data_IF_445348523422
#
_entry.id   IF_445348523422
#
_cell.length_a   1.000
_cell.length_b   1.000
_cell.length_c   1.000
_cell.angle_alpha   90.00
_cell.angle_beta   90.00
_cell.angle_gamma   90.00
#
_symmetry.space_group_name_H-M   'P 1'
#
loop_
_entity.id
_entity.type
_entity.pdbx_description
1 polymer ?
#
# COMPACT_ATOMS: atom_id res chain seq x y z
N UNK A 1 2.08 23.44 15.34
CA UNK A 1 2.97 23.91 15.15
C UNK A 1 3.17 23.96 13.70
N UNK A 2 4.88 24.47 13.54
CA UNK A 2 5.09 24.88 11.69
C UNK A 2 5.03 22.95 11.45
N UNK A 3 4.41 22.86 10.50
CA UNK A 3 5.00 21.69 9.79
C UNK A 3 6.15 21.12 9.38
N UNK A 4 6.75 19.80 9.85
CA UNK A 4 8.33 19.47 9.84
C UNK A 4 8.04 19.44 8.00
N UNK A 5 9.49 20.24 7.19
CA UNK A 5 9.91 20.45 6.14
C UNK A 5 11.31 20.02 5.80
N UNK A 6 12.11 19.48 6.76
CA UNK A 6 13.17 19.08 6.61
C UNK A 6 13.42 17.40 6.86
N UNK A 7 12.30 16.80 5.96
CA UNK A 7 12.41 15.71 5.89
C UNK A 7 13.44 14.91 5.10
N UNK A 8 14.08 13.81 5.48
CA UNK A 8 15.65 12.82 4.06
C UNK A 8 14.86 12.96 3.66
N UNK A 9 15.14 12.30 2.00
CA UNK A 9 15.08 11.86 0.96
C UNK A 9 14.50 10.95 0.95
N UNK A 10 12.87 10.43 0.07
CA UNK A 10 12.34 8.86 0.24
C UNK A 10 13.42 7.80 -0.35
N UNK A 11 13.59 6.91 0.49
CA UNK A 11 14.07 5.31 -0.41
C UNK A 11 13.48 3.98 0.02
N UNK A 12 12.10 4.04 0.29
CA UNK A 12 11.29 3.47 0.18
C UNK A 12 10.33 4.01 0.38
N UNK A 13 9.06 3.09 -0.57
CA UNK A 13 7.92 3.09 -0.60
C UNK A 13 7.04 1.76 -0.32
N UNK A 14 6.28 2.02 0.54
CA UNK A 14 5.46 1.06 0.57
C UNK A 14 3.80 1.32 0.17
N UNK A 15 3.38 0.66 -0.13
CA UNK A 15 2.20 0.50 -0.37
C UNK A 15 0.82 -0.35 0.06
N UNK A 16 -0.22 0.30 0.67
CA UNK A 16 -1.36 -0.77 0.77
C UNK A 16 -1.48 -0.99 -0.55
N UNK A 17 -2.89 -2.18 -1.12
CA UNK A 17 -3.80 -2.50 -1.98
C UNK A 17 -4.99 -2.10 -2.92
N UNK A 18 -6.28 -2.30 -1.57
CA UNK A 18 -7.17 -2.33 -1.76
C UNK A 18 -8.19 -1.08 -1.77
N UNK A 19 -8.91 -0.13 -2.50
CA UNK A 19 -8.34 0.88 -2.66
C UNK A 19 -7.97 1.93 -2.95
N UNK A 20 -6.74 1.88 -3.38
CA UNK A 20 -5.00 2.41 -3.61
C UNK A 20 -5.12 2.36 -4.92
N UNK A 21 -4.38 0.93 -5.32
CA UNK A 21 -3.57 0.39 -6.17
C UNK A 21 -4.96 -0.19 -7.18
N UNK A 22 -5.58 -0.56 -6.17
CA UNK A 22 -6.91 -1.11 -7.31
C UNK A 22 -8.31 -0.61 -6.95
N UNK A 23 -9.23 -0.66 -7.88
CA UNK A 23 -10.73 -0.43 -7.43
C UNK A 23 -11.49 -0.80 -6.19
N UNK A 24 -11.08 -1.76 -5.77
CA UNK A 24 -11.86 -3.19 -4.77
C UNK A 24 -12.92 -2.67 -3.98
N UNK A 25 -12.61 -1.01 -3.29
CA UNK A 25 -13.43 -0.51 -2.74
C UNK A 25 -15.15 -0.69 -3.37
N UNK A 26 -15.45 -0.44 -4.43
CA UNK A 26 -16.44 -0.27 -5.28
C UNK A 26 -16.86 -1.72 -5.35
N UNK A 27 -15.84 -2.73 -5.45
CA UNK A 27 -16.22 -4.07 -6.04
C UNK A 27 -16.80 -4.85 -4.36
N UNK A 28 -15.89 -4.45 -3.45
CA UNK A 28 -16.39 -5.14 -2.48
C UNK A 28 -17.97 -4.55 -1.79
N UNK A 29 -17.89 -3.57 -2.04
CA UNK A 29 -19.60 -2.81 -1.69
C UNK A 29 -20.94 -3.27 -2.61
N UNK A 30 -20.26 -3.97 -4.08
CA UNK A 30 -21.32 -4.54 -4.86
C UNK A 30 -21.56 -5.86 -4.41
N UNK A 31 -20.66 -6.72 -3.77
CA UNK A 31 -20.76 -7.74 -2.83
C UNK A 31 -21.65 -7.88 -2.17
N UNK A 32 -21.18 -6.83 -0.77
CA UNK A 32 -22.16 -6.95 0.21
C UNK A 32 -23.37 -6.32 -0.41
N UNK A 33 -23.84 -5.41 -1.08
CA UNK A 33 -24.88 -4.93 -1.23
C UNK A 33 -25.78 -5.87 -1.78
N UNK A 34 -25.20 -7.13 -3.08
CA UNK A 34 -26.11 -8.22 -3.25
C UNK A 34 -26.66 -9.14 -2.07
N UNK A 35 -25.96 -9.37 -1.34
CA UNK A 35 -26.28 -9.87 -0.04
C UNK A 35 -27.15 -9.10 1.06
N UNK A 36 -27.02 -8.42 1.07
CA UNK A 36 -28.16 -7.16 1.52
C UNK A 36 -29.60 -7.23 1.49
N UNK A 37 -29.48 -6.91 -0.44
CA UNK A 37 -30.91 -6.38 -0.82
C UNK A 37 -31.50 -8.33 -0.73
N UNK A 38 -30.75 -9.43 -0.96
CA UNK A 38 -31.66 -10.40 -0.67
C UNK A 38 -32.40 -10.88 0.79
N UNK A 39 -31.35 -9.94 1.55
CA UNK A 39 -32.19 -9.63 3.04
C UNK A 39 -33.03 -8.62 3.88
N UNK A 40 -33.24 -8.04 2.10
CA UNK A 40 -34.18 -7.15 2.71
C UNK A 40 -33.45 -6.02 3.46
N UNK A 41 -32.33 -5.97 3.36
CA UNK A 41 -31.68 -4.88 4.34
C UNK A 41 -31.32 -3.48 3.02
N UNK A 42 -31.18 -1.93 3.95
CA UNK A 42 -30.67 -1.07 2.95
C UNK A 42 -29.32 -1.68 2.53
N UNK A 43 -28.88 -0.61 1.58
CA UNK A 43 -27.61 -0.86 0.84
C UNK A 43 -26.47 -0.18 2.27
N UNK A 44 -25.39 -0.89 1.97
CA UNK A 44 -24.04 -0.35 2.96
C UNK A 44 -23.91 0.98 2.86
N UNK A 45 -24.07 1.94 3.65
CA UNK A 45 -24.23 3.13 4.12
C UNK A 45 -22.39 3.81 4.06
N UNK A 46 -22.20 4.63 3.54
CA UNK A 46 -20.60 5.00 3.37
C UNK A 46 -20.01 5.03 5.33
N UNK A 47 -21.23 5.61 5.87
CA UNK A 47 -20.64 5.63 7.58
C UNK A 47 -20.60 4.37 8.28
N UNK A 48 -20.83 3.10 7.30
CA UNK A 48 -20.86 2.21 8.25
C UNK A 48 -19.40 1.81 7.13
N UNK A 49 -19.61 1.80 5.71
CA UNK A 49 -18.20 1.56 4.90
C UNK A 49 -16.89 2.45 5.54
N UNK A 50 -17.02 3.10 5.97
CA UNK A 50 -16.12 4.11 6.50
C UNK A 50 -14.94 3.41 7.50
N UNK A 51 -15.94 2.71 8.27
CA UNK A 51 -15.63 1.92 9.62
C UNK A 51 -15.15 0.55 9.34
N UNK A 52 -15.04 0.10 8.21
CA UNK A 52 -14.60 -1.11 7.60
C UNK A 52 -13.27 -1.42 6.90
N UNK A 53 -13.46 -0.61 5.79
CA UNK A 53 -12.42 -0.09 5.16
C UNK A 53 -11.03 0.05 5.55
N UNK A 54 -9.85 -0.85 4.98
CA UNK A 54 -8.78 -0.85 5.59
C UNK A 54 -8.01 -1.70 7.03
N UNK A 55 -9.35 -2.21 7.51
CA UNK A 55 -9.48 -3.30 9.13
C UNK A 55 -8.88 -4.44 8.76
N UNK A 56 -8.72 -5.47 9.64
CA UNK A 56 -8.21 -6.97 9.54
C UNK A 56 -9.68 -7.36 9.47
N UNK A 57 -9.90 -8.56 8.45
CA UNK A 57 -11.13 -8.86 7.81
C UNK A 57 -12.05 -9.39 9.45
N UNK A 58 -11.57 -10.03 10.08
CA UNK A 58 -12.19 -10.37 11.95
C UNK A 58 -12.77 -9.53 12.28
N UNK A 59 -12.11 -8.17 12.38
CA UNK A 59 -12.19 -6.56 12.90
C UNK A 59 -13.65 -6.26 11.66
N UNK A 60 -13.41 -6.14 10.86
CA UNK A 60 -14.53 -5.53 9.97
C UNK A 60 -15.55 -6.40 9.88
N UNK A 61 -15.60 -8.04 9.50
CA UNK A 61 -16.73 -8.73 9.78
C UNK A 61 -17.59 -8.04 10.89
N UNK A 62 -16.88 -8.46 12.43
CA UNK A 62 -17.88 -7.96 13.51
C UNK A 62 -18.27 -6.58 13.30
N UNK A 63 -17.84 -5.80 13.07
CA UNK A 63 -18.99 -4.57 12.67
C UNK A 63 -19.65 -4.23 11.73
N UNK A 64 -19.45 -5.10 10.85
CA UNK A 64 -20.62 -5.40 9.82
C UNK A 64 -21.74 -6.02 10.23
N UNK A 65 -21.69 -7.24 10.76
CA UNK A 65 -22.49 -8.46 11.37
C UNK A 65 -23.69 -7.45 12.56
N UNK A 66 -22.73 -6.60 13.39
CA UNK A 66 -23.31 -5.27 14.65
C UNK A 66 -24.52 -4.79 13.85
N UNK A 67 -24.09 -4.10 12.58
CA UNK A 67 -24.72 -3.16 12.21
C UNK A 67 -26.11 -4.47 11.12
N UNK A 68 -25.88 -4.83 10.06
CA UNK A 68 -26.43 -5.55 9.13
C UNK A 68 -27.55 -6.83 9.85
N UNK A 69 -27.39 -7.34 10.94
CA UNK A 69 -28.41 -7.71 11.43
C UNK A 69 -28.82 -8.75 10.32
N UNK A 70 -28.31 -9.83 9.68
CA UNK A 70 -28.81 -10.30 8.78
C UNK A 70 -29.30 -11.79 9.54
N UNK A 71 -30.39 -12.39 8.86
CA UNK A 71 -31.25 -13.56 9.61
C UNK A 71 -30.61 -14.98 9.14
N UNK A 72 -29.46 -14.54 8.08
CA UNK A 72 -28.18 -15.73 7.87
C UNK A 72 -27.08 -15.69 9.02
N UNK A 73 -26.44 -17.05 9.37
CA UNK A 73 -24.96 -17.38 9.67
C UNK A 73 -24.11 -16.76 9.42
N UNK A 74 -23.20 -15.92 10.15
CA UNK A 74 -22.11 -15.78 9.61
C UNK A 74 -21.41 -16.81 8.68
N UNK A 75 -21.26 -18.01 8.93
CA UNK A 75 -20.39 -19.19 8.25
C UNK A 75 -21.38 -18.57 6.51
N UNK A 76 -22.83 -18.75 6.74
CA UNK A 76 -23.58 -19.14 5.52
C UNK A 76 -23.15 -17.19 4.59
N UNK A 77 -23.37 -16.63 5.01
CA UNK A 77 -22.61 -14.83 4.73
C UNK A 77 -21.38 -15.27 4.15
N UNK A 78 -20.53 -15.67 4.95
CA UNK A 78 -19.08 -15.23 4.13
C UNK A 78 -18.81 -16.60 2.73
N UNK A 79 -19.70 -17.82 2.95
CA UNK A 79 -19.93 -18.57 1.88
C UNK A 79 -20.61 -17.76 0.40
N UNK A 80 -21.61 -17.13 0.86
CA UNK A 80 -22.27 -16.26 -0.38
C UNK A 80 -20.99 -15.07 -0.34
N UNK A 81 -20.05 -14.46 0.68
CA UNK A 81 -19.65 -13.54 0.01
C UNK A 81 -18.29 -13.76 -1.37
N UNK A 82 -17.92 -15.01 -0.37
CA UNK A 82 -16.75 -15.02 -1.15
C UNK A 82 -16.95 -16.13 -2.18
N UNK A 83 -18.32 -16.22 -2.80
CA UNK A 83 -18.73 -16.89 -4.16
C UNK A 83 -18.78 -15.54 -5.40
N UNK A 84 -19.30 -14.76 -4.00
CA UNK A 84 -19.54 -13.41 -5.03
C UNK A 84 -17.90 -12.48 -6.02
N UNK A 85 -17.10 -13.11 -4.64
CA UNK A 85 -15.65 -12.22 -4.46
C UNK A 85 -15.36 -13.18 -5.73
N UNK A 86 -15.40 -14.34 -6.07
CA UNK A 86 -14.59 -15.16 -6.89
C UNK A 86 -14.74 -14.73 -8.36
N UNK A 87 -16.44 -14.42 -8.27
CA UNK A 87 -16.58 -14.17 -9.54
C UNK A 87 -16.25 -12.05 -10.26
N UNK A 88 -16.26 -11.47 -9.10
CA UNK A 88 -16.23 -10.19 -9.49
C UNK A 88 -14.99 -9.54 -9.09
N UNK A 89 -13.64 -10.17 -8.46
CA UNK A 89 -12.43 -9.78 -7.91
C UNK A 89 -11.42 -10.34 -9.35
N UNK A 90 -11.51 -11.03 -10.24
CA UNK A 90 -11.13 -10.99 -11.77
C UNK A 90 -11.50 -9.67 -12.62
N UNK A 91 -12.23 -9.00 -12.26
CA UNK A 91 -12.65 -8.05 -12.57
C UNK A 91 -12.10 -6.33 -12.53
N UNK A 92 -11.45 -6.24 -11.08
CA UNK A 92 -10.30 -5.55 -10.54
C UNK A 92 -9.50 -5.09 -11.66
N UNK A 93 -9.69 -3.39 -11.78
CA UNK A 93 -8.51 -2.74 -12.44
C UNK A 93 -7.84 -1.52 -11.52
N UNK A 94 -7.08 -1.36 -12.22
CA UNK A 94 -5.35 -0.34 -11.80
C UNK A 94 -6.34 1.15 -11.38
N UNK A 95 -6.36 1.72 -10.32
CA UNK A 95 -6.45 2.92 -10.24
C UNK A 95 -5.95 4.11 -10.92
N UNK A 96 -6.35 5.08 -11.77
CA UNK A 96 -5.83 6.23 -12.25
C UNK A 96 -4.17 6.61 -11.65
N UNK A 97 -3.06 6.93 -12.62
CA UNK A 97 -1.98 7.38 -12.09
C UNK A 97 -1.46 5.87 -11.29
N UNK A 98 -1.70 5.14 -10.91
CA UNK A 98 -1.03 3.74 -9.99
C UNK A 98 -0.09 3.26 -11.19
N UNK A 99 -0.79 2.71 -12.47
CA UNK A 99 0.62 2.19 -13.52
C UNK A 99 1.73 3.23 -14.01
N UNK A 100 1.25 4.53 -13.91
CA UNK A 100 2.52 5.62 -14.16
C UNK A 100 3.82 5.50 -12.82
N UNK A 101 3.10 5.64 -11.81
CA UNK A 101 3.69 5.64 -10.36
C UNK A 101 4.46 4.72 -9.92
N UNK A 102 4.13 2.94 -10.64
CA UNK A 102 4.74 2.21 -10.59
C UNK A 102 5.57 2.31 -10.85
N UNK A 103 5.51 2.00 -12.47
CA UNK A 103 6.48 2.88 -13.45
C UNK A 103 7.65 2.96 -13.53
N UNK A 104 7.43 4.75 -12.55
CA UNK A 104 8.44 5.82 -12.25
C UNK A 104 9.73 5.32 -11.08
N UNK A 105 8.61 4.60 -10.02
CA UNK A 105 9.11 4.12 -9.08
C UNK A 105 10.21 2.77 -9.03
N UNK A 106 9.44 2.38 -10.11
CA UNK A 106 10.27 0.81 -10.69
C UNK A 106 11.08 0.96 -11.58
N UNK A 107 11.66 2.00 -12.34
CA UNK A 107 12.63 3.10 -13.03
C UNK A 107 13.69 3.05 -12.06
N UNK A 108 13.38 4.02 -11.04
CA UNK A 108 14.43 3.97 -10.00
C UNK A 108 16.30 2.75 -9.92
N UNK A 109 15.25 1.57 -10.04
CA UNK A 109 16.67 0.44 -10.00
C UNK A 109 17.70 0.77 -11.43
N UNK A 110 17.23 1.98 -12.05
CA UNK A 110 18.45 2.40 -12.98
C UNK A 110 19.96 3.11 -12.19
N UNK A 111 19.19 3.82 -11.05
CA UNK A 111 20.35 4.44 -10.11
C UNK A 111 21.14 3.11 -9.71
N UNK A 112 20.61 1.94 -9.57
CA UNK A 112 21.84 0.65 -9.39
C UNK A 112 22.74 0.19 -10.21
N UNK A 113 21.46 -0.38 -11.25
CA UNK A 113 21.99 -1.27 -12.70
C UNK A 113 23.40 -0.43 -13.80
N UNK A 114 22.36 0.95 -13.37
CA UNK A 114 23.64 2.05 -14.49
C UNK A 114 25.74 1.96 -14.70
N UNK A 115 26.23 1.40 -15.41
CA UNK A 115 27.58 1.08 -15.43
C UNK A 115 28.19 2.53 -14.96
N UNK A 116 29.30 2.41 -14.33
CA UNK A 116 30.41 3.19 -14.03
C UNK A 116 30.60 3.85 -15.11
N UNK A 117 30.44 4.17 -16.17
CA UNK A 117 31.36 4.08 -17.36
C UNK A 117 30.33 5.08 -18.38
N UNK A 118 28.85 4.93 -17.78
CA UNK A 118 27.90 6.15 -18.11
C UNK A 118 27.51 7.01 -17.34
N UNK A 119 28.27 7.62 -16.48
CA UNK A 119 28.99 8.80 -16.04
C UNK A 119 29.16 9.61 -16.61
N UNK A 120 28.18 10.92 -17.53
CA UNK A 120 28.57 11.98 -17.71
C UNK A 120 29.06 13.00 -16.84
N UNK A 121 30.54 13.76 -17.15
CA UNK A 121 30.76 14.73 -16.12
C UNK A 121 30.60 15.33 -15.00
N UNK A 122 31.22 15.74 -14.37
CA UNK A 122 31.33 17.10 -13.73
C UNK A 122 30.28 16.96 -11.93
N UNK A 123 30.65 17.04 -10.62
CA UNK A 123 29.48 17.41 -9.77
C UNK A 123 30.79 17.92 -8.97
N UNK A 124 31.13 18.93 -9.07
CA UNK A 124 31.50 19.83 -7.98
C UNK A 124 30.48 20.94 -7.15
N UNK A 125 30.10 20.60 -6.14
CA UNK A 125 28.70 21.46 -5.88
C UNK A 125 28.45 19.93 -4.29
N UNK A 126 28.57 21.14 -3.20
CA UNK A 126 28.06 20.62 -2.22
C UNK A 126 26.59 20.77 -2.43
N UNK A 127 25.93 19.90 -1.37
CA UNK A 127 24.11 19.63 -1.51
C UNK A 127 23.53 19.65 -2.43
N UNK A 128 23.12 18.88 -3.14
CA UNK A 128 22.39 18.16 -3.58
C UNK A 128 22.58 16.43 -3.50
N UNK A 129 21.87 15.29 -2.96
CA UNK A 129 22.05 14.58 -2.68
C UNK A 129 21.72 13.85 -3.44
N UNK A 130 22.80 12.18 -3.97
CA UNK A 130 22.85 12.20 -5.12
C UNK A 130 21.35 10.80 -5.33
N UNK A 131 20.91 11.03 -6.69
CA UNK A 131 20.02 10.00 -7.10
C UNK A 131 19.83 8.72 -7.05
N UNK A 132 19.31 8.05 -6.20
CA UNK A 132 19.27 6.68 -5.64
C UNK A 132 18.04 5.89 -5.78
N UNK A 133 17.93 4.27 -5.81
CA UNK A 133 16.91 3.74 -6.11
C UNK A 133 15.91 3.63 -4.68
N UNK A 134 14.58 4.14 -5.43
CA UNK A 134 13.95 3.34 -4.37
C UNK A 134 13.12 2.10 -4.38
N UNK A 135 13.09 1.47 -3.31
CA UNK A 135 13.14 0.86 -2.28
C UNK A 135 11.20 0.39 -2.80
N UNK A 136 10.48 -0.86 -3.11
CA UNK A 136 9.08 -1.06 -2.80
C UNK A 136 8.76 -2.34 -2.51
N UNK A 137 7.85 -2.05 -1.77
CA UNK A 137 7.21 -3.23 -1.13
C UNK A 137 5.58 -3.28 -0.88
N UNK A 138 4.66 -4.28 -0.99
CA UNK A 138 3.38 -4.44 -0.65
C UNK A 138 3.37 -4.78 0.60
N UNK A 139 1.95 -3.59 1.21
CA UNK A 139 1.45 -3.99 2.88
C UNK A 139 -0.25 -4.06 2.60
N UNK A 140 -1.04 -5.44 2.40
CA UNK A 140 -2.04 -5.54 2.31
C UNK A 140 -2.79 -6.10 3.61
N UNK A 141 -3.57 -5.26 3.89
CA UNK A 141 -4.93 -6.46 4.73
C UNK A 141 -5.45 -7.50 3.90
N UNK A 142 -5.75 -7.79 2.81
CA UNK A 142 -5.95 -9.08 2.04
C UNK A 142 -5.37 -9.88 2.32
N UNK A 143 -5.95 -11.28 2.50
CA UNK A 143 -5.44 -12.33 2.27
C UNK A 143 -4.94 -13.33 1.13
N UNK A 144 -4.19 -13.95 0.92
CA UNK A 144 -3.29 -14.79 -0.01
C UNK A 144 -4.07 -15.36 -1.24
N UNK A 145 -5.58 -15.84 -0.89
CA UNK A 145 -6.74 -16.04 -1.67
C UNK A 145 -7.32 -14.72 -2.34
N UNK A 146 -7.41 -13.96 -1.52
CA UNK A 146 -8.29 -12.66 -2.16
C UNK A 146 -7.31 -11.73 -2.62
N UNK A 147 -6.20 -11.65 -2.36
CA UNK A 147 -5.38 -11.03 -3.42
C UNK A 147 -5.00 -11.83 -4.38
N UNK A 148 -4.82 -12.74 -4.39
CA UNK A 148 -4.35 -13.45 -6.04
C UNK A 148 -5.94 -13.50 -6.77
N UNK A 149 -6.83 -13.72 -6.53
CA UNK A 149 -8.42 -13.05 -7.28
C UNK A 149 -8.11 -11.61 -7.60
N UNK A 150 -7.61 -10.96 -7.04
CA UNK A 150 -7.75 -9.37 -7.57
C UNK A 150 -6.10 -8.82 -8.51
N UNK A 151 -4.96 -9.94 -8.71
CA UNK A 151 -4.22 -9.43 -9.07
C UNK A 151 -3.21 -10.75 -10.22
N UNK A 152 -3.98 -11.65 -10.09
CA UNK A 152 -3.29 -12.45 -11.20
C UNK A 152 -3.80 -12.09 -12.33
N UNK A 153 -4.47 -11.85 -13.16
CA UNK A 153 -4.87 -10.91 -14.18
C UNK A 153 -3.91 -9.66 -14.42
N UNK A 154 -3.03 -8.97 -13.10
CA UNK A 154 -2.73 -7.87 -13.31
C UNK A 154 -1.14 -8.06 -13.16
N UNK A 155 -0.56 -9.06 -13.37
CA UNK A 155 0.66 -10.09 -13.41
C UNK A 155 1.91 -8.68 -13.71
N UNK A 156 1.94 -7.71 -14.75
CA UNK A 156 2.73 -6.87 -15.26
C UNK A 156 2.53 -5.85 -13.65
N UNK A 157 1.81 -5.09 -13.49
CA UNK A 157 1.30 -3.70 -12.48
C UNK A 157 1.86 -4.72 -10.88
N UNK A 158 1.92 -6.02 -10.44
CA UNK A 158 2.47 -6.68 -9.39
C UNK A 158 3.87 -6.82 -9.55
N UNK A 159 4.32 -6.88 -10.71
CA UNK A 159 5.82 -7.61 -10.81
C UNK A 159 6.96 -6.70 -9.90
N UNK A 160 6.45 -5.62 -9.90
CA UNK A 160 7.46 -4.57 -9.29
C UNK A 160 7.56 -4.95 -8.14
N UNK A 161 6.23 -5.59 -7.31
CA UNK A 161 6.69 -6.09 -5.84
C UNK A 161 7.33 -7.70 -5.86
N UNK A 162 9.02 -7.26 -5.38
CA UNK A 162 9.07 -8.79 -5.23
C UNK A 162 8.23 -10.13 -4.33
N UNK A 163 8.47 -10.98 -4.42
CA UNK A 163 7.31 -11.78 -3.49
C UNK A 163 7.74 -11.84 -2.14
N UNK A 164 8.98 -11.46 -2.27
CA UNK A 164 9.56 -11.38 -0.82
C UNK A 164 9.25 -10.29 0.44
N UNK A 165 8.88 -9.27 -0.45
CA UNK A 165 8.41 -7.87 0.18
C UNK A 165 7.04 -7.55 -0.27
N UNK A 166 6.25 -8.66 -0.59
CA UNK A 166 5.04 -8.52 -0.17
C UNK A 166 4.94 -9.31 0.94
N UNK A 167 3.82 -8.16 2.32
CA UNK A 167 3.21 -8.80 3.55
C UNK A 167 1.69 -8.53 3.23
N UNK A 168 0.98 -9.62 3.37
CA UNK A 168 -0.27 -10.34 3.13
C UNK A 168 -1.07 -10.25 4.73
N UNK A 169 -2.24 -10.23 4.78
CA UNK A 169 -3.00 -9.77 5.64
C UNK A 169 -3.06 -10.85 6.94
N UNK A 170 -2.50 -12.53 6.45
CA UNK A 170 -2.52 -13.64 6.83
C UNK A 170 -0.88 -13.93 7.11
N UNK A 171 -0.13 -13.11 7.27
CA UNK A 171 1.40 -13.15 7.01
C UNK A 171 1.61 -13.48 8.31
N UNK A 172 2.22 -15.15 8.93
CA UNK A 172 2.64 -15.55 10.45
C UNK A 172 3.07 -14.53 11.34
N UNK A 173 4.15 -13.85 10.38
CA UNK A 173 5.12 -12.79 11.08
C UNK A 173 4.67 -11.78 11.80
N UNK A 174 3.48 -11.11 11.75
CA UNK A 174 2.28 -10.39 12.02
C UNK A 174 1.33 -11.31 13.46
N UNK A 175 1.60 -10.85 14.55
CA UNK A 175 0.83 -11.29 15.56
C UNK A 175 -0.59 -11.06 15.21
N UNK A 176 -1.33 -12.21 16.06
CA UNK A 176 -3.08 -12.00 16.12
C UNK A 176 -3.06 -10.78 16.57
N UNK A 177 -4.19 -9.80 16.21
CA UNK A 177 -4.89 -8.41 16.60
C UNK A 177 -3.62 -7.30 16.53
N UNK A 178 -2.17 -7.78 15.98
CA UNK A 178 -1.74 -6.28 15.35
C UNK A 178 -1.81 -6.29 13.71
N UNK A 179 -2.99 -6.35 13.33
CA UNK A 179 -3.49 -5.85 11.94
C UNK A 179 -3.39 -4.04 12.26
N UNK A 180 -3.47 -3.30 10.94
CA UNK A 180 -4.21 -1.75 11.44
C UNK A 180 -5.04 -1.47 12.10
N UNK A 181 -5.11 -0.67 12.90
CA UNK A 181 -4.25 1.06 12.61
C UNK A 181 -3.17 0.36 13.37
N UNK A 182 -2.39 -0.63 14.12
CA UNK A 182 -1.12 -1.21 14.24
C UNK A 182 -0.26 -0.97 13.42
N UNK A 183 1.42 -0.81 13.50
CA UNK A 183 2.33 -0.55 12.36
C UNK A 183 2.84 -1.35 11.80
N UNK A 184 2.75 -2.67 12.55
CA UNK A 184 3.52 -4.27 12.16
C UNK A 184 3.35 -4.29 10.94
N UNK A 185 2.49 -3.95 10.00
CA UNK A 185 2.07 -4.44 8.54
C UNK A 185 3.93 -3.57 7.87
N UNK A 186 3.42 -2.29 7.78
CA UNK A 186 4.52 -1.55 7.22
C UNK A 186 5.79 -1.78 8.11
N UNK A 187 6.37 -1.88 8.95
CA UNK A 187 7.38 -1.92 9.94
C UNK A 187 7.91 -3.45 9.16
N UNK A 188 7.03 -4.36 9.51
CA UNK A 188 7.37 -5.47 8.68
C UNK A 188 7.38 -5.35 7.10
N UNK A 189 6.90 -5.09 6.58
CA UNK A 189 7.25 -4.31 4.86
C UNK A 189 8.78 -3.82 4.69
N UNK A 190 8.86 -2.88 5.49
CA UNK A 190 10.16 -2.26 6.09
C UNK A 190 11.44 -3.25 5.98
N UNK A 191 11.32 -4.20 6.98
CA UNK A 191 12.28 -4.81 7.44
C UNK A 191 12.27 -5.77 6.33
N UNK A 192 11.52 -6.65 5.56
CA UNK A 192 11.75 -6.79 4.03
C UNK A 192 12.34 -6.25 3.30
N UNK A 193 12.44 -4.95 3.06
CA UNK A 193 12.89 -4.56 1.68
C UNK A 193 14.68 -4.44 2.93
N UNK A 194 14.68 -4.02 4.04
CA UNK A 194 15.89 -4.14 4.69
C UNK A 194 17.13 -5.49 4.52
N UNK A 195 16.05 -6.50 5.06
CA UNK A 195 17.02 -7.89 4.67
C UNK A 195 17.15 -8.32 3.30
N UNK A 196 16.58 -7.11 2.13
CA UNK A 196 17.15 -7.64 1.04
C UNK A 196 17.48 -6.61 0.21
N UNK A 197 18.38 -5.59 1.14
CA UNK A 197 19.40 -4.85 0.57
C UNK A 197 20.54 -5.33 -0.08
N UNK A 198 20.92 -4.64 -0.76
CA UNK A 198 22.49 -4.70 -1.36
C UNK A 198 23.45 -4.65 -0.52
N UNK A 199 24.65 -5.29 -0.52
CA UNK A 199 25.55 -5.36 0.75
C UNK A 199 26.34 -3.93 0.22
N UNK A 200 26.31 -3.30 1.39
CA UNK A 200 27.50 -2.09 1.37
C UNK A 200 26.06 -1.08 1.42
N UNK A 201 24.80 -1.14 1.07
CA UNK A 201 23.52 -0.19 1.79
C UNK A 201 23.44 0.01 2.83
N UNK A 202 23.07 1.33 3.45
CA UNK A 202 22.70 1.39 4.95
C UNK A 202 21.18 0.88 4.59
N UNK A 203 20.89 0.56 6.60
CA UNK A 203 19.76 0.32 6.87
C UNK A 203 18.56 1.69 6.34
N UNK A 204 17.10 1.66 5.98
CA UNK A 204 16.55 2.36 5.56
C UNK A 204 16.05 2.70 6.98
N UNK A 205 15.41 3.58 7.36
CA UNK A 205 15.08 4.71 8.49
C UNK A 205 13.49 4.57 8.35
N UNK A 206 12.53 4.77 9.32
CA UNK A 206 11.04 4.45 9.38
C UNK A 206 11.20 6.09 8.49
N UNK A 207 11.37 7.46 8.80
CA UNK A 207 11.35 8.78 8.09
C UNK A 207 12.15 8.84 6.74
N UNK A 208 12.54 7.49 6.24
CA UNK A 208 13.06 7.73 4.80
C UNK A 208 11.99 6.85 3.98
N UNK A 209 11.16 6.35 4.68
CA UNK A 209 10.16 5.63 4.44
C UNK A 209 8.42 6.58 3.76
N UNK A 210 8.14 6.32 2.50
CA UNK A 210 6.63 6.91 1.90
C UNK A 210 5.95 5.72 2.30
N UNK A 211 4.71 5.84 3.01
CA UNK A 211 3.32 5.18 2.98
C UNK A 211 1.95 5.53 1.93
N UNK A 212 1.43 4.58 1.01
CA UNK A 212 0.66 4.63 0.39
C UNK A 212 -0.75 4.37 0.85
N UNK A 213 -1.51 5.36 1.29
CA UNK A 213 -3.01 5.32 2.02
C UNK A 213 -4.38 5.50 1.68
N UNK A 214 -5.23 4.73 1.65
CA UNK A 214 -6.73 5.29 1.12
C UNK A 214 -7.42 4.93 2.56
N UNK A 215 -7.18 4.70 3.53
CA UNK A 215 -7.82 4.38 5.05
C UNK A 215 -7.30 4.86 5.52
N UNK A 216 -8.35 5.15 6.63
CA UNK A 216 -8.24 5.86 7.88
C UNK A 216 -7.04 5.12 8.75
N UNK A 217 -7.53 4.06 8.94
CA UNK A 217 -6.34 3.16 10.04
C UNK A 217 -5.31 2.71 9.32
N UNK A 218 -5.18 2.67 8.18
CA UNK A 218 -3.88 2.82 7.29
C UNK A 218 -2.95 3.66 7.50
N UNK A 219 -3.45 5.12 6.84
CA UNK A 219 -2.92 6.20 7.82
C UNK A 219 -2.25 6.51 9.13
N UNK A 220 -3.18 5.60 10.01
CA UNK A 220 -2.75 6.12 11.49
C UNK A 220 -1.28 4.83 11.87
N UNK A 221 -1.33 3.70 11.09
CA UNK A 221 -0.84 2.56 10.84
C UNK A 221 0.44 3.02 10.50
N UNK A 222 0.75 3.97 9.25
CA UNK A 222 2.20 4.33 8.50
C UNK A 222 2.50 5.26 9.70
N UNK A 223 1.66 6.21 9.94
CA UNK A 223 1.84 7.05 11.42
C UNK A 223 2.53 6.81 12.33
N UNK A 224 1.95 5.63 13.06
CA UNK A 224 2.43 4.88 14.53
C UNK A 224 3.83 4.43 13.75
N UNK A 225 4.03 3.83 12.53
CA UNK A 225 5.32 3.12 12.27
C UNK A 225 6.68 4.02 11.95
N UNK A 226 6.54 5.35 11.99
CA UNK A 226 7.20 6.78 11.79
C UNK A 226 7.68 6.67 10.67
N UNK A 227 6.68 6.60 9.78
CA UNK A 227 6.46 6.81 8.21
C UNK A 227 5.89 8.16 7.77
N UNK A 228 6.56 8.47 6.74
CA UNK A 228 5.39 9.88 5.62
C UNK A 228 3.95 9.10 5.38
N UNK A 229 3.51 9.75 5.21
CA UNK A 229 2.17 9.35 4.48
C UNK A 229 1.69 9.89 3.43
N UNK A 230 1.19 9.38 2.14
CA UNK A 230 0.20 10.03 1.32
C UNK A 230 -0.65 9.22 1.56
N UNK A 231 -2.15 10.42 1.69
CA UNK A 231 -3.50 9.55 2.18
C UNK A 231 -3.93 9.51 0.80
N UNK A 232 -4.30 9.12 -0.11
CA UNK A 232 -5.45 9.05 -1.28
C UNK A 232 -6.62 8.28 -1.50
N UNK A 233 -7.73 8.58 -0.49
CA UNK A 233 -9.14 8.39 -0.08
C UNK A 233 -9.92 8.60 -1.42
N UNK A 234 -10.83 7.43 -1.60
CA UNK A 234 -12.41 7.33 -2.18
C UNK A 234 -12.68 8.69 -1.61
N UNK A 235 -13.16 9.18 -2.86
CA UNK A 235 -14.41 10.57 -2.82
C UNK A 235 -15.52 10.42 -1.80
N UNK A 236 -15.81 9.36 -1.43
CA UNK A 236 -17.23 8.98 -0.38
C UNK A 236 -16.57 9.16 1.11
N UNK A 237 -15.17 8.44 0.94
CA UNK A 237 -14.23 8.36 2.63
C UNK A 237 -14.03 9.59 2.82
N UNK A 238 -13.47 10.53 1.83
CA UNK A 238 -13.68 11.76 2.08
C UNK A 238 -14.52 12.63 2.66
N UNK A 239 -15.28 12.36 2.03
CA UNK A 239 -16.97 12.93 2.61
C UNK A 239 -17.24 12.83 3.74
N UNK A 240 -16.79 11.27 3.92
CA UNK A 240 -17.62 11.17 6.07
C UNK A 240 -16.72 11.81 6.62
N UNK A 241 -15.41 12.26 6.56
CA UNK A 241 -14.21 12.43 7.42
C UNK A 241 -13.99 14.02 7.18
N UNK A 242 -14.99 15.33 6.16
CA UNK A 242 -15.37 16.27 6.19
C UNK A 242 -15.30 17.23 7.78
N UNK A 243 -13.86 17.77 7.57
CA UNK A 243 -13.50 18.87 8.18
C UNK A 243 -12.70 17.94 9.33
N UNK A 244 -12.37 16.68 9.11
CA UNK A 244 -11.29 15.97 10.37
C UNK A 244 -10.35 15.46 9.61
N UNK A 245 -10.27 15.94 8.07
CA UNK A 245 -8.75 15.41 7.75
C UNK A 245 -7.64 15.55 7.96
N UNK A 246 -7.61 16.65 8.74
CA UNK A 246 -6.37 16.85 9.62
C UNK A 246 -6.40 15.99 10.80
N UNK A 247 -7.24 15.16 11.52
CA UNK A 247 -7.21 14.13 12.30
C UNK A 247 -6.64 13.38 11.46
N UNK A 248 -7.24 12.85 10.50
CA UNK A 248 -6.87 11.65 9.75
C UNK A 248 -5.05 11.47 9.67
N UNK A 249 -4.89 12.89 8.83
CA UNK A 249 -3.16 13.15 8.68
C UNK A 249 -2.32 13.05 9.83
N UNK A 250 -3.23 12.84 11.00
CA UNK A 250 -2.28 13.11 12.16
C UNK A 250 -2.19 11.28 12.73
N UNK A 251 -2.98 10.26 12.12
CA UNK A 251 -3.49 9.40 13.13
C UNK A 251 -3.92 9.46 13.83
N UNK A 252 -5.09 10.37 14.24
CA UNK A 252 -5.85 11.01 15.65
C UNK A 252 -7.55 10.90 15.73
N UNK A 253 -7.85 10.12 14.67
CA UNK A 253 -9.34 10.00 14.58
C UNK A 253 -10.19 9.27 15.44
N UNK A 254 -9.61 8.56 16.40
CA UNK A 254 -10.19 7.21 17.64
C UNK A 254 -10.74 6.32 17.04
N UNK A 255 -11.18 6.38 16.31
CA UNK A 255 -11.48 4.97 15.58
C UNK A 255 -11.50 3.67 15.68
N UNK A 256 -9.98 3.94 16.09
CA UNK A 256 -9.26 2.64 15.81
C UNK A 256 -9.07 2.06 17.45
N UNK A 257 -10.08 2.24 18.89
CA UNK A 257 -10.57 1.89 19.60
C UNK A 257 -9.86 2.57 20.72
N UNK A 258 -8.89 2.18 21.79
CA UNK A 258 -8.18 2.27 22.81
C UNK A 258 -6.81 2.81 22.02
N UNK A 259 -6.53 4.00 21.36
CA UNK A 259 -5.59 4.30 21.01
C UNK A 259 -4.74 5.05 21.95
N UNK A 260 -3.12 4.78 22.35
CA UNK A 260 -2.18 5.17 23.03
C UNK A 260 -2.16 6.51 21.97
N UNK A 261 -2.02 7.59 22.49
CA UNK A 261 -2.55 9.16 22.14
C UNK A 261 -0.92 9.86 21.91
N UNK A 262 0.38 8.90 22.87
CA UNK A 262 1.55 9.23 22.04
C UNK A 262 1.94 8.39 21.19
N UNK A 263 1.07 7.28 20.38
CA UNK A 263 1.92 7.01 19.34
C UNK A 263 1.60 7.39 18.24
N UNK A 264 0.30 8.49 18.63
CA UNK A 264 -0.24 8.99 17.25
C UNK A 264 0.63 10.63 16.87
N UNK A 265 0.20 10.87 15.20
CA UNK A 265 1.06 12.21 15.05
C UNK A 265 1.01 13.65 15.64
N UNK A 266 1.04 14.83 15.38
CA UNK A 266 0.46 16.51 15.56
C UNK A 266 -0.58 16.38 14.18
N UNK A 267 -1.77 17.10 14.62
CA UNK A 267 -2.28 17.86 13.43
C UNK A 267 -1.61 18.75 12.94
N UNK A 268 -0.91 19.18 11.54
CA UNK A 268 -0.23 19.62 10.53
C UNK A 268 1.36 19.59 10.74
N UNK A 269 1.69 18.53 11.63
CA UNK A 269 3.25 18.11 11.56
C UNK A 269 4.04 17.97 10.11
N UNK A 270 3.24 18.24 9.02
CA UNK A 270 4.06 17.63 7.78
C UNK A 270 4.23 16.05 7.63
N UNK A 271 4.07 14.87 8.33
CA UNK A 271 4.44 13.52 8.17
C UNK A 271 3.41 13.11 6.81
N UNK A 272 2.31 13.55 7.32
CA UNK A 272 1.12 13.17 6.15
C UNK A 272 -0.03 14.30 5.28
N UNK A 273 0.01 13.91 3.94
CA UNK A 273 -0.02 14.80 3.29
C UNK A 273 -1.57 13.66 2.43
N UNK A 274 -2.73 14.43 2.07
CA UNK A 274 -3.51 14.04 1.33
C UNK A 274 -3.41 14.31 -0.64
N UNK A 275 -3.68 13.39 -0.86
CA UNK A 275 -4.04 13.78 -2.46
C UNK A 275 -5.05 13.26 -2.94
N UNK A 276 -5.93 13.80 -3.84
CA UNK A 276 -6.87 13.62 -4.77
C UNK A 276 -6.86 12.30 -6.06
N UNK A 277 -5.67 12.02 -5.96
CA UNK A 277 -5.56 11.41 -7.17
C UNK A 277 -3.74 11.14 -7.07
N UNK A 278 -2.92 10.07 -7.33
CA UNK A 278 -2.09 9.50 -7.78
C UNK A 278 -1.34 10.16 -9.26
N UNK A 279 -2.03 10.40 -10.23
CA UNK A 279 -1.70 11.12 -11.63
C UNK A 279 -0.83 12.07 -10.79
N UNK A 280 0.37 12.56 -11.93
CA UNK A 280 1.16 13.52 -11.85
C UNK A 280 1.79 13.87 -10.24
N UNK A 281 2.34 12.29 -9.62
CA UNK A 281 3.12 12.33 -8.22
C UNK A 281 4.11 13.59 -8.58
N UNK A 282 4.09 14.22 -6.84
CA UNK A 282 5.26 15.57 -7.07
C UNK A 282 6.39 14.27 -6.58
N UNK A 283 7.33 14.15 -7.18
CA UNK A 283 8.21 13.13 -7.01
C UNK A 283 9.54 13.74 -6.75
N UNK A 284 9.74 15.36 -7.01
CA UNK A 284 10.69 15.93 -6.14
C UNK A 284 10.66 16.77 -5.32
N UNK A 285 9.12 16.59 -4.93
CA UNK A 285 8.72 16.88 -3.03
C UNK A 285 9.54 15.52 -2.13
N UNK A 286 9.49 14.89 -2.80
CA UNK A 286 9.61 13.36 -1.65
C UNK A 286 11.25 13.14 -1.74
N UNK A 287 11.79 13.91 -2.49
CA UNK A 287 13.24 13.81 -3.06
C UNK A 287 13.81 12.78 -3.48
N UNK A 288 12.61 12.25 -4.67
CA UNK A 288 12.70 10.93 -5.49
C UNK A 288 13.10 11.80 -6.89
N UNK A 289 14.45 11.13 -7.46
CA UNK A 289 15.01 11.71 -8.85
C UNK A 289 14.49 10.58 -9.72
N UNK A 290 13.01 10.58 -10.36
CA UNK A 290 13.22 9.58 -11.89
C UNK A 290 13.56 9.51 -12.93
N UNK A 291 14.16 8.21 -13.37
CA UNK A 291 14.93 8.54 -14.58
C UNK A 291 14.13 8.49 -15.48
N UNK A 292 14.64 9.27 -16.72
CA UNK A 292 14.01 9.39 -17.68
C UNK A 292 13.68 8.01 -18.68
N UNK A 293 12.18 8.05 -19.41
CA UNK A 293 11.44 7.14 -19.92
C UNK A 293 12.27 6.28 -20.50
N UNK A 294 13.40 7.01 -21.60
CA UNK A 294 14.31 6.25 -22.40
C UNK A 294 15.53 5.30 -22.20
N UNK A 295 15.41 5.36 -20.42
CA UNK A 295 16.29 4.10 -20.25
C UNK A 295 15.90 2.89 -19.73
N UNK A 296 14.85 2.76 -20.28
CA UNK A 296 13.86 1.63 -20.13
C UNK A 296 14.13 0.58 -21.21
N UNK A 297 15.02 1.36 -22.20
CA UNK A 297 15.19 1.02 -23.62
C UNK A 297 16.78 0.08 -23.32
N UNK A 298 17.63 0.76 -22.20
CA UNK A 298 18.84 -0.16 -22.11
C UNK A 298 18.87 -1.28 -22.06
N UNK A 299 20.18 -2.04 -22.66
CA UNK A 299 20.26 -3.42 -22.17
C UNK A 299 20.07 -3.72 -20.71
N UNK A 300 20.74 -3.07 -20.08
CA UNK A 300 21.04 -3.45 -18.20
C UNK A 300 19.88 -3.38 -17.62
N UNK A 301 18.81 -2.39 -17.98
CA UNK A 301 17.16 -2.47 -17.39
C UNK A 301 16.36 -3.32 -18.21
N UNK A 302 16.55 -4.07 -19.10
CA UNK A 302 15.55 -5.05 -19.57
C UNK A 302 15.51 -6.41 -18.77
N UNK A 303 14.49 -6.98 -18.46
CA UNK A 303 14.78 -8.28 -17.10
C UNK A 303 15.27 -9.21 -17.85
N UNK A 304 16.32 -10.10 -17.63
CA UNK A 304 16.39 -11.00 -18.14
C UNK A 304 15.64 -12.67 -17.85
N UNK A 305 14.78 -12.48 -19.01
CA UNK A 305 13.95 -13.54 -18.67
C UNK A 305 14.75 -15.14 -19.21
N UNK A 306 15.93 -15.16 -19.63
CA UNK A 306 16.60 -16.21 -19.95
C UNK A 306 17.41 -17.46 -19.36
N UNK A 307 17.79 -17.13 -17.84
CA UNK A 307 18.37 -18.02 -16.98
C UNK A 307 17.52 -18.14 -15.65
N UNK A 308 16.50 -18.17 -15.28
CA UNK A 308 15.66 -18.55 -14.27
C UNK A 308 15.06 -19.59 -14.21
N UNK A 309 14.90 -20.38 -15.47
CA UNK A 309 13.82 -21.64 -15.88
C UNK A 309 15.16 -22.86 -15.92
N UNK A 310 16.02 -23.59 -15.79
CA UNK A 310 16.84 -24.58 -15.61
C UNK A 310 17.32 -24.97 -14.44
N UNK A 311 16.87 -25.23 -12.91
CA UNK A 311 17.97 -25.95 -12.40
C UNK A 311 17.21 -27.24 -11.53
N UNK A 312 17.15 -28.37 -12.00
CA UNK A 312 16.75 -29.37 -11.50
C UNK A 312 16.00 -29.82 -10.54
N UNK A 313 14.39 -30.71 -11.41
CA UNK A 313 14.23 -31.51 -11.17
C UNK A 313 14.62 -32.80 -11.93
N UNK A 314 15.74 -33.20 -11.38
CA UNK A 314 16.48 -34.58 -11.71
C UNK A 314 17.27 -35.33 -10.16
N UNK A 315 16.86 -36.21 -9.93
CA UNK A 315 17.45 -36.78 -8.82
C UNK A 315 16.59 -37.71 -7.76
N UNK A 316 16.03 -38.70 -8.56
CA UNK A 316 16.57 -40.22 -9.17
C UNK A 316 16.09 -41.02 -7.33
N UNK A 317 15.29 -41.80 -7.64
CA UNK A 317 14.52 -43.24 -7.52
C UNK A 317 15.27 -43.25 -5.88
#
# INVERSE_FOLDING_TARGET
>A
MAPRTDFPPIRACLFDMDGLLLDTEDLYTACINIILEQQGRPLLPWSIKAKLQGRPGPDATRLFHEWAQLSISEQEYHQQLSALQRQIFPTTKPLPGVPALLANLGRTRYWDLKPASASNGNGNGADKENPHRVHIALATSSHLANFKLKSDHLTELFSIFPSHRRVLGDDKRIAPGRGKPNPDIFLLALKTINDSLPAGEKPIAPEECLVFEDSVPGVEAGRRAGMRVVWCPHKMLLNEYKGREKDVLAGRTGEAGHVDMHQVGEVDDGWAEYMDTLENFPYDKFGITVPPVEVDDEPFMKENVGEVLVEKANGSA
#
